data_IF_998434367969
#
_entry.id   IF_998434367969
#
_cell.length_a   1.000
_cell.length_b   1.000
_cell.length_c   1.000
_cell.angle_alpha   90.00
_cell.angle_beta   90.00
_cell.angle_gamma   90.00
#
_symmetry.space_group_name_H-M   'P 1'
#
loop_
_entity.id
_entity.type
_entity.pdbx_description
1 polymer ?
#
# COMPACT_ATOMS: atom_id res chain seq x y z
N UNK A 1 1.52 3.48 -20.77
CA UNK A 1 2.65 3.29 -22.09
C UNK A 1 3.67 3.17 -21.38
N UNK A 2 4.25 1.81 -21.92
CA UNK A 2 5.55 1.14 -20.99
C UNK A 2 7.14 1.56 -22.56
N UNK A 3 7.37 2.02 -22.55
CA UNK A 3 8.76 1.81 -23.45
C UNK A 3 9.89 1.01 -23.15
N UNK A 4 10.35 0.07 -23.94
CA UNK A 4 11.52 -0.55 -23.26
C UNK A 4 12.66 0.28 -24.57
N UNK A 5 13.89 0.35 -23.84
CA UNK A 5 15.37 0.74 -24.84
C UNK A 5 16.25 0.36 -24.59
N UNK A 6 16.50 -0.93 -25.19
CA UNK A 6 17.56 -1.23 -24.62
C UNK A 6 17.82 -2.08 -23.04
N UNK A 7 18.11 -1.70 -21.92
CA UNK A 7 18.21 -1.82 -20.71
C UNK A 7 17.53 -0.71 -19.80
N UNK A 8 16.99 0.32 -20.48
CA UNK A 8 16.34 1.28 -20.00
C UNK A 8 14.34 1.19 -20.16
N UNK A 9 13.50 1.50 -19.09
CA UNK A 9 12.42 1.09 -18.93
C UNK A 9 11.10 2.31 -18.62
N UNK A 10 11.19 2.53 -19.10
CA UNK A 10 10.29 4.12 -19.47
C UNK A 10 8.64 3.94 -19.29
N UNK A 11 8.41 3.47 -17.88
CA UNK A 11 7.11 3.62 -17.58
C UNK A 11 6.35 5.31 -17.10
N UNK A 12 5.23 5.10 -18.34
CA UNK A 12 4.26 6.54 -18.49
C UNK A 12 3.20 6.16 -17.93
N UNK A 13 2.59 6.63 -16.90
CA UNK A 13 1.23 6.87 -16.86
C UNK A 13 0.86 8.19 -16.64
N UNK A 14 0.03 8.57 -17.60
CA UNK A 14 -0.52 10.01 -17.73
C UNK A 14 0.25 11.14 -17.59
N UNK A 15 0.41 11.72 -16.88
CA UNK A 15 1.26 13.12 -16.06
C UNK A 15 2.53 13.07 -15.14
N UNK A 16 2.49 11.14 -15.10
CA UNK A 16 3.72 10.96 -14.17
C UNK A 16 4.29 9.62 -15.14
N UNK A 17 5.53 9.60 -14.81
CA UNK A 17 6.10 8.55 -15.25
C UNK A 17 7.59 7.97 -13.75
N UNK A 18 8.12 6.76 -14.11
CA UNK A 18 8.90 6.26 -13.55
C UNK A 18 9.65 5.37 -14.81
N UNK A 19 11.48 5.77 -14.75
CA UNK A 19 12.36 5.57 -15.24
C UNK A 19 13.22 4.50 -14.91
N UNK A 20 13.47 3.23 -15.08
CA UNK A 20 14.52 2.56 -14.42
C UNK A 20 15.60 2.17 -15.30
N UNK A 21 16.37 1.66 -15.10
CA UNK A 21 17.49 1.34 -15.82
C UNK A 21 18.31 0.36 -14.96
N UNK A 22 18.92 -0.66 -16.34
CA UNK A 22 20.06 -2.00 -15.31
C UNK A 22 21.57 -0.88 -15.74
N UNK A 23 22.28 -1.16 -14.37
CA UNK A 23 23.44 -0.37 -13.91
C UNK A 23 24.35 -1.65 -13.68
N UNK A 24 25.23 -2.34 -14.04
CA UNK A 24 25.83 -3.27 -13.16
C UNK A 24 25.09 -4.53 -13.01
N UNK A 25 24.06 -5.10 -13.71
CA UNK A 25 23.06 -5.47 -13.64
C UNK A 25 22.06 -5.61 -11.87
N UNK A 26 21.76 -4.16 -11.87
CA UNK A 26 21.03 -3.94 -10.82
C UNK A 26 20.26 -2.72 -11.37
N UNK A 27 18.91 -3.11 -11.03
CA UNK A 27 17.84 -2.41 -11.47
C UNK A 27 17.82 -0.88 -10.57
N UNK A 28 18.23 0.30 -11.44
CA UNK A 28 18.43 1.55 -10.84
C UNK A 28 17.69 2.66 -11.49
N UNK A 29 16.71 3.39 -10.16
CA UNK A 29 15.99 4.78 -10.71
C UNK A 29 16.78 5.65 -11.18
N UNK A 30 16.12 6.10 -12.71
CA UNK A 30 16.81 7.06 -13.19
C UNK A 30 16.28 8.20 -13.30
N UNK A 31 14.83 8.27 -13.40
CA UNK A 31 13.61 9.15 -12.86
C UNK A 31 12.47 8.90 -12.13
N UNK A 32 11.76 9.63 -11.68
CA UNK A 32 10.51 9.59 -11.17
C UNK A 32 9.80 11.01 -10.35
N UNK A 33 8.59 11.04 -11.34
CA UNK A 33 8.01 12.59 -11.47
C UNK A 33 7.16 12.80 -12.68
N UNK A 34 7.13 13.78 -12.71
CA UNK A 34 6.34 14.17 -14.24
C UNK A 34 6.91 13.55 -14.85
N UNK A 35 5.81 13.33 -16.31
CA UNK A 35 6.31 12.42 -17.50
C UNK A 35 7.12 12.86 -18.40
N UNK A 36 8.20 11.82 -18.62
CA UNK A 36 8.60 12.17 -19.71
C UNK A 36 8.71 11.22 -20.76
N UNK A 37 8.68 11.89 -21.59
CA UNK A 37 8.77 11.02 -23.17
C UNK A 37 9.58 10.16 -23.86
N UNK A 38 10.66 11.18 -23.95
CA UNK A 38 12.51 10.44 -24.23
C UNK A 38 13.20 11.18 -23.11
N UNK A 39 13.86 9.89 -22.32
CA UNK A 39 14.78 10.29 -21.42
C UNK A 39 16.36 10.24 -21.89
N UNK A 40 16.96 10.98 -22.29
CA UNK A 40 18.17 11.31 -22.48
C UNK A 40 19.28 11.79 -21.17
N UNK A 41 19.02 11.11 -20.54
CA UNK A 41 20.38 11.17 -19.05
C UNK A 41 20.74 12.27 -18.54
N UNK A 42 20.07 13.30 -18.49
CA UNK A 42 19.91 15.10 -17.96
C UNK A 42 20.17 15.10 -16.62
N UNK A 43 19.74 14.01 -15.71
CA UNK A 43 20.04 14.37 -14.30
C UNK A 43 20.90 12.71 -13.84
N UNK A 44 21.72 12.53 -14.55
CA UNK A 44 22.60 11.20 -14.45
C UNK A 44 22.99 11.09 -12.85
N UNK A 45 23.62 10.57 -12.13
CA UNK A 45 24.06 9.80 -11.06
C UNK A 45 25.54 9.53 -11.41
N UNK A 46 26.60 11.01 -10.89
CA UNK A 46 27.85 11.25 -10.89
C UNK A 46 28.53 10.05 -9.82
N UNK A 47 29.28 9.17 -10.93
CA UNK A 47 29.98 8.47 -9.89
C UNK A 47 31.84 8.68 -9.12
N UNK A 48 31.31 8.27 -7.91
CA UNK A 48 32.68 9.20 -7.62
C UNK A 48 33.42 8.04 -6.05
N UNK A 49 34.76 8.19 -5.85
CA UNK A 49 34.72 7.56 -4.72
C UNK A 49 34.45 7.86 -3.37
N UNK A 50 33.12 7.33 -2.60
CA UNK A 50 32.62 8.01 -1.25
C UNK A 50 33.38 7.19 -0.49
N UNK A 51 34.26 7.95 0.38
CA UNK A 51 34.92 7.48 1.64
C UNK A 51 33.60 6.41 2.14
N UNK A 52 34.22 5.11 2.68
CA UNK A 52 33.89 4.20 2.86
C UNK A 52 31.85 3.78 2.76
N UNK A 53 32.25 3.80 0.95
CA UNK A 53 31.19 3.02 0.97
C UNK A 53 31.62 2.08 -0.02
N UNK A 54 31.32 1.02 -0.28
CA UNK A 54 32.55 0.08 -1.07
C UNK A 54 31.92 -0.49 -2.10
N UNK A 55 32.72 -1.49 -2.46
CA UNK A 55 31.80 -1.38 -4.07
C UNK A 55 32.50 -2.73 -4.16
N UNK A 56 31.54 -3.78 -4.89
CA UNK A 56 31.80 -4.96 -5.46
C UNK A 56 33.10 -5.30 -6.15
N UNK A 57 33.51 -4.21 -7.17
CA UNK A 57 35.03 -4.43 -7.95
C UNK A 57 35.86 -4.18 -7.57
N UNK A 58 37.87 -4.50 -7.16
CA UNK A 58 38.12 -4.13 -6.53
C UNK A 58 39.43 -2.76 -7.25
N UNK A 59 39.31 -2.93 -8.52
CA UNK A 59 39.57 -2.36 -9.32
C UNK A 59 38.96 -0.60 -9.39
N UNK A 60 37.49 -0.65 -9.33
CA UNK A 60 36.59 0.25 -9.37
C UNK A 60 35.79 0.79 -7.89
N UNK A 61 36.79 2.24 -7.67
CA UNK A 61 36.27 2.54 -6.39
C UNK A 61 35.33 3.38 -6.24
N UNK A 62 34.70 4.08 -7.63
CA UNK A 62 33.78 4.99 -7.73
C UNK A 62 32.03 4.44 -7.92
N UNK A 63 32.12 3.10 -8.26
CA UNK A 63 31.21 2.65 -8.22
C UNK A 63 30.62 2.05 -6.68
N UNK A 64 29.69 1.94 -6.08
CA UNK A 64 29.29 1.85 -4.73
C UNK A 64 27.69 1.20 -4.55
N UNK A 65 27.18 0.56 -4.24
CA UNK A 65 25.75 0.37 -3.83
C UNK A 65 24.84 0.96 -3.15
N UNK A 66 26.25 1.57 -2.35
CA UNK A 66 25.57 2.88 -1.16
C UNK A 66 25.23 4.26 -1.65
N UNK A 67 25.49 4.40 -2.75
CA UNK A 67 25.60 5.97 -3.81
C UNK A 67 24.64 5.36 -4.75
N UNK A 68 24.21 4.29 -5.14
CA UNK A 68 23.21 4.30 -6.67
C UNK A 68 21.98 4.41 -5.87
N UNK A 69 20.98 4.37 -6.98
CA UNK A 69 19.29 4.54 -6.49
C UNK A 69 18.81 3.37 -6.89
N UNK A 70 18.43 2.58 -5.89
CA UNK A 70 18.00 1.42 -6.33
C UNK A 70 16.32 0.95 -6.10
N UNK A 71 15.56 0.41 -6.73
CA UNK A 71 14.54 -0.04 -6.64
C UNK A 71 14.21 -1.44 -5.30
N UNK A 72 15.10 -2.20 -5.00
CA UNK A 72 15.51 -3.12 -4.20
C UNK A 72 16.85 -2.67 -3.09
N UNK A 73 16.43 -2.80 -1.93
CA UNK A 73 17.53 -2.70 -1.19
C UNK A 73 17.82 -3.80 -0.70
N UNK A 74 19.40 -4.35 -0.91
CA UNK A 74 20.10 -5.70 -0.22
C UNK A 74 20.75 -5.78 0.73
N UNK A 75 20.83 -6.34 1.92
CA UNK A 75 21.17 -6.69 2.91
C UNK A 75 23.05 -7.11 2.35
N UNK A 76 23.82 -6.75 3.09
CA UNK A 76 25.43 -7.29 3.20
C UNK A 76 26.56 -6.88 1.99
N UNK A 77 25.62 -6.14 1.15
CA UNK A 77 26.39 -5.91 -0.29
C UNK A 77 26.88 -4.56 -0.54
N UNK A 78 26.97 -4.20 0.54
CA UNK A 78 27.78 -2.37 0.67
C UNK A 78 26.51 -1.78 0.68
N UNK A 79 25.31 -1.52 0.11
CA UNK A 79 23.98 -0.79 0.87
C UNK A 79 24.02 -0.87 2.09
N UNK A 80 24.20 0.34 2.85
CA UNK A 80 24.14 0.33 4.44
C UNK A 80 22.73 0.95 4.50
N UNK A 81 21.93 1.31 3.30
CA UNK A 81 20.61 1.87 4.29
C UNK A 81 19.71 0.71 4.36
N UNK A 82 18.04 1.08 4.60
CA UNK A 82 17.62 0.38 5.06
C UNK A 82 16.85 -0.82 3.79
N UNK A 83 17.11 -1.76 3.72
CA UNK A 83 16.62 -3.45 2.97
C UNK A 83 15.50 -3.13 2.89
N UNK A 84 14.89 -3.33 1.51
CA UNK A 84 13.66 -3.69 1.12
C UNK A 84 13.66 -5.92 1.03
N UNK A 85 14.80 -6.41 1.34
CA UNK A 85 14.68 -7.56 1.16
C UNK A 85 15.69 -8.41 2.24
N UNK A 86 14.83 -8.97 3.06
CA UNK A 86 16.13 -10.35 3.86
C UNK A 86 15.51 -11.37 3.89
N UNK A 87 16.57 -12.49 3.57
CA UNK A 87 15.89 -13.65 3.41
C UNK A 87 16.62 -14.91 3.68
N UNK A 88 16.86 -15.58 4.49
CA UNK A 88 17.61 -16.54 5.25
C UNK A 88 17.65 -18.04 4.46
N UNK A 89 18.88 -17.93 3.73
CA UNK A 89 19.35 -19.02 2.86
C UNK A 89 20.85 -19.97 4.02
N UNK A 90 21.37 -21.15 3.19
CA UNK A 90 22.14 -21.58 4.05
C UNK A 90 23.05 -21.17 5.11
N UNK A 91 22.48 -20.81 6.01
CA UNK A 91 23.30 -20.00 7.16
C UNK A 91 23.58 -18.71 6.95
N UNK A 92 22.98 -17.84 6.24
CA UNK A 92 23.01 -16.28 6.04
C UNK A 92 22.23 -15.66 4.99
N UNK A 93 22.09 -14.69 5.28
CA UNK A 93 20.91 -13.62 4.68
C UNK A 93 21.13 -12.53 3.32
N UNK A 94 22.57 -12.61 3.15
CA UNK A 94 23.31 -11.90 2.04
C UNK A 94 22.39 -12.62 1.12
N UNK A 95 21.94 -11.65 -0.13
CA UNK A 95 21.48 -12.00 -1.26
C UNK A 95 21.94 -10.91 -2.42
N UNK A 96 22.08 -11.15 -3.60
CA UNK A 96 22.66 -10.23 -4.94
C UNK A 96 21.72 -10.35 -5.94
N UNK A 97 20.67 -10.00 -5.86
CA UNK A 97 19.43 -10.06 -7.30
C UNK A 97 20.35 -9.37 -8.38
N UNK A 98 20.65 -9.78 -9.15
CA UNK A 98 20.65 -9.24 -10.78
C UNK A 98 19.30 -9.30 -11.86
N UNK A 99 19.36 -8.29 -12.87
CA UNK A 99 18.48 -8.03 -13.63
C UNK A 99 18.93 -9.62 -14.62
N UNK A 100 17.67 -10.16 -14.86
CA UNK A 100 17.85 -11.56 -15.62
C UNK A 100 17.29 -10.93 -16.84
N UNK A 101 15.66 -10.20 -17.03
CA UNK A 101 15.20 -10.31 -18.10
C UNK A 101 14.16 -8.92 -17.46
N UNK A 102 13.44 -8.65 -18.76
CA UNK A 102 11.79 -7.91 -18.45
C UNK A 102 11.24 -8.02 -19.85
N UNK A 103 9.50 -8.14 -19.66
CA UNK A 103 8.86 -8.28 -20.23
C UNK A 103 7.70 -7.21 -20.00
N UNK A 104 6.98 -6.45 -21.07
CA UNK A 104 6.32 -5.61 -21.44
C UNK A 104 4.68 -6.55 -21.36
N UNK A 105 3.35 -6.95 -20.66
CA UNK A 105 2.75 -7.92 -20.08
C UNK A 105 1.42 -6.69 -20.76
N UNK A 106 0.32 -7.39 -20.97
CA UNK A 106 -0.90 -6.53 -20.95
C UNK A 106 -1.82 -7.12 -19.92
N UNK A 107 -1.71 -8.08 -19.44
CA UNK A 107 -2.63 -9.06 -18.41
C UNK A 107 -1.63 -10.09 -17.52
N UNK A 108 -2.05 -10.05 -16.39
CA UNK A 108 -1.26 -10.60 -15.53
C UNK A 108 -2.31 -11.23 -14.25
N UNK A 109 -2.50 -11.96 -13.62
CA UNK A 109 -2.61 -12.69 -12.14
C UNK A 109 -3.15 -11.82 -11.14
N UNK A 110 -2.11 -10.76 -10.45
CA UNK A 110 -2.26 -9.83 -9.75
C UNK A 110 -1.41 -10.69 -8.32
N UNK A 111 -1.37 -9.81 -7.01
CA UNK A 111 -0.36 -10.62 -5.82
C UNK A 111 -1.44 -11.32 -5.15
N UNK A 112 -1.61 -12.77 -5.63
CA UNK A 112 -2.73 -13.68 -5.52
C UNK A 112 -3.20 -13.53 -4.13
N UNK A 113 -4.45 -13.91 -3.37
CA UNK A 113 -4.84 -13.45 -2.26
C UNK A 113 -5.29 -12.05 -1.38
N UNK A 114 -4.35 -11.25 -2.57
CA UNK A 114 -4.38 -10.16 -1.62
C UNK A 114 -5.19 -8.86 -2.87
N UNK A 115 -5.55 -7.43 -2.33
CA UNK A 115 -6.65 -6.66 -2.74
C UNK A 115 -5.55 -6.13 -4.10
N UNK A 116 -6.08 -5.58 -5.25
CA UNK A 116 -5.25 -4.79 -5.85
C UNK A 116 -6.35 -3.93 -6.65
N UNK A 117 -6.17 -2.58 -7.63
CA UNK A 117 -6.82 -2.03 -8.09
C UNK A 117 -7.03 -2.89 -9.32
N UNK A 118 -8.21 -3.02 -10.10
CA UNK A 118 -8.87 -3.15 -11.36
C UNK A 118 -8.41 -2.55 -12.44
N UNK A 119 -7.81 -3.28 -13.42
CA UNK A 119 -7.32 -3.02 -14.91
C UNK A 119 -7.65 -2.07 -15.67
N UNK A 120 -7.41 -1.24 -16.35
CA UNK A 120 -8.37 -0.28 -17.40
C UNK A 120 -7.79 -1.05 -18.77
N UNK A 121 -8.46 -0.72 -19.59
CA UNK A 121 -8.40 -1.70 -21.13
C UNK A 121 -6.89 -0.78 -21.32
N UNK A 122 -6.50 0.50 -20.98
CA UNK A 122 -5.01 1.20 -21.24
C UNK A 122 -4.04 0.50 -20.30
N UNK A 123 -4.27 -0.29 -19.22
CA UNK A 123 -3.00 -0.77 -18.32
C UNK A 123 -2.30 -1.46 -19.09
N UNK A 124 -0.88 -1.16 -19.00
CA UNK A 124 0.01 -2.38 -19.33
C UNK A 124 1.12 -2.77 -18.15
N UNK A 125 1.78 -3.57 -18.39
CA UNK A 125 2.76 -3.99 -16.73
C UNK A 125 3.90 -4.26 -17.38
N UNK A 126 4.99 -3.36 -16.63
CA UNK A 126 6.15 -4.21 -16.56
C UNK A 126 6.51 -5.44 -15.57
N UNK A 127 7.10 -6.20 -16.07
CA UNK A 127 7.90 -7.39 -15.44
C UNK A 127 9.15 -7.37 -15.92
N UNK A 128 9.83 -7.14 -14.56
CA UNK A 128 11.61 -7.39 -14.21
C UNK A 128 11.74 -8.72 -14.08
N UNK A 129 12.28 -9.66 -14.29
CA UNK A 129 12.71 -10.73 -13.29
C UNK A 129 14.52 -10.43 -12.59
N UNK A 130 14.39 -10.31 -11.59
CA UNK A 130 16.08 -10.53 -11.18
C UNK A 130 16.08 -12.15 -10.53
N UNK A 131 17.36 -12.60 -10.35
CA UNK A 131 17.66 -13.78 -9.99
C UNK A 131 19.00 -13.11 -8.80
N UNK A 132 18.87 -14.35 -8.22
CA UNK A 132 19.65 -14.61 -6.94
C UNK A 132 20.66 -16.06 -7.62
N UNK A 133 21.78 -16.28 -8.10
CA UNK A 133 22.60 -17.80 -8.28
C UNK A 133 22.89 -18.34 -7.31
N UNK A 134 22.80 -17.78 -6.44
CA UNK A 134 23.91 -18.51 -5.13
C UNK A 134 22.67 -18.65 -4.20
N UNK A 135 21.87 -17.91 -4.14
CA UNK A 135 20.63 -18.18 -2.90
C UNK A 135 19.60 -19.26 -4.10
N UNK A 136 19.61 -19.11 -4.95
CA UNK A 136 18.29 -20.07 -5.66
C UNK A 136 17.37 -19.66 -5.57
N UNK A 137 17.10 -17.75 -5.86
CA UNK A 137 15.95 -17.37 -5.50
C UNK A 137 15.29 -16.53 -7.05
N UNK A 138 14.09 -16.14 -6.98
CA UNK A 138 14.06 -15.20 -8.31
C UNK A 138 12.79 -14.08 -7.64
N UNK A 139 13.48 -13.13 -7.97
CA UNK A 139 12.50 -11.69 -7.52
C UNK A 139 11.88 -11.75 -9.06
N UNK A 140 10.67 -10.95 -8.36
CA UNK A 140 10.30 -10.63 -9.82
C UNK A 140 9.11 -8.78 -9.24
N UNK A 141 9.13 -8.06 -10.08
CA UNK A 141 8.99 -6.56 -9.47
C UNK A 141 7.93 -6.60 -10.87
N UNK A 142 6.77 -6.21 -10.84
CA UNK A 142 5.75 -5.70 -11.21
C UNK A 142 5.28 -4.26 -11.15
N UNK A 143 5.53 -3.49 -12.42
CA UNK A 143 4.68 -2.61 -12.43
C UNK A 143 3.57 -2.17 -13.28
N UNK A 144 2.61 -1.59 -12.51
CA UNK A 144 1.19 -1.32 -13.31
C UNK A 144 0.89 -0.45 -13.93
N UNK A 145 0.23 0.55 -15.18
CA UNK A 145 0.15 1.79 -15.63
C UNK A 145 -0.71 2.08 -15.59
N UNK A 146 -1.25 3.23 -14.98
CA UNK A 146 -3.18 3.63 -15.13
C UNK A 146 -3.00 4.86 -14.94
N UNK A 147 -3.01 5.04 -16.71
CA UNK A 147 -2.43 6.41 -17.13
C UNK A 147 -3.91 7.60 -16.69
N UNK A 148 -4.94 7.54 -17.39
CA UNK A 148 -6.01 8.30 -16.52
C UNK A 148 -5.79 8.61 -15.54
N UNK A 149 -5.26 7.75 -14.72
CA UNK A 149 -5.06 8.59 -13.09
C UNK A 149 -3.71 8.84 -12.70
N UNK A 150 -2.88 9.02 -13.54
CA UNK A 150 -1.72 9.36 -13.27
C UNK A 150 -1.36 8.60 -12.24
N UNK A 151 -1.30 7.29 -11.88
CA UNK A 151 -1.29 6.18 -10.94
C UNK A 151 -0.04 5.18 -11.70
N UNK A 152 0.89 4.65 -11.23
CA UNK A 152 1.93 3.20 -10.94
C UNK A 152 1.26 2.94 -10.01
N UNK A 153 1.27 1.50 -10.39
CA UNK A 153 1.50 0.52 -9.31
C UNK A 153 2.55 -0.52 -9.18
N UNK A 154 2.51 -1.04 -8.24
CA UNK A 154 3.17 -1.93 -7.81
C UNK A 154 3.21 -3.27 -7.00
N UNK A 155 3.92 -4.37 -6.94
CA UNK A 155 4.08 -5.24 -6.08
C UNK A 155 5.44 -6.48 -6.54
N UNK A 156 5.65 -7.33 -5.93
CA UNK A 156 6.98 -7.71 -5.98
C UNK A 156 6.24 -9.11 -5.65
N UNK A 157 7.31 -10.14 -5.87
CA UNK A 157 6.92 -11.48 -5.44
C UNK A 157 8.15 -12.57 -5.85
N UNK A 158 8.80 -12.92 -4.69
CA UNK A 158 9.86 -13.85 -4.17
C UNK A 158 9.67 -15.11 -4.89
N UNK A 159 10.41 -15.68 -5.89
CA UNK A 159 10.20 -17.36 -6.19
C UNK A 159 11.32 -18.33 -5.68
N UNK A 160 11.14 -19.03 -4.85
CA UNK A 160 12.07 -20.15 -4.58
C UNK A 160 12.43 -20.99 -5.32
N UNK A 161 13.67 -21.31 -6.42
CA UNK A 161 13.95 -21.82 -7.31
C UNK A 161 15.02 -22.61 -7.11
N UNK A 162 15.37 -23.06 -5.77
CA UNK A 162 16.10 -23.90 -5.04
C UNK A 162 15.45 -24.99 -4.59
N UNK A 163 16.03 -26.52 -3.57
CA UNK A 163 16.02 -27.33 -3.33
C UNK A 163 15.79 -27.58 -1.88
N UNK A 164 16.20 -26.45 -1.46
CA UNK A 164 15.83 -25.81 0.24
C UNK A 164 14.66 -25.05 0.39
N UNK A 165 14.17 -25.14 1.72
CA UNK A 165 13.26 -24.38 2.34
C UNK A 165 13.68 -22.90 2.59
N UNK A 166 13.72 -21.80 1.96
CA UNK A 166 14.09 -20.67 2.53
C UNK A 166 13.06 -19.57 3.39
N UNK A 167 13.72 -18.67 4.40
CA UNK A 167 13.11 -18.08 5.50
C UNK A 167 13.14 -16.37 4.99
N UNK A 168 12.01 -15.53 4.58
CA UNK A 168 11.40 -14.24 4.06
C UNK A 168 11.21 -13.96 5.59
N UNK A 169 12.23 -12.99 5.34
CA UNK A 169 11.58 -11.96 6.75
C UNK A 169 11.25 -10.62 6.59
N UNK A 170 12.09 -9.93 5.57
CA UNK A 170 11.77 -8.96 5.35
C UNK A 170 11.02 -8.98 3.56
N UNK A 171 10.10 -8.25 2.83
CA UNK A 171 9.89 -8.10 1.59
C UNK A 171 9.02 -6.97 1.36
N UNK A 172 9.45 -5.69 1.21
CA UNK A 172 8.70 -4.69 0.97
C UNK A 172 8.13 -5.16 -0.47
N UNK A 173 6.60 -4.20 -0.43
CA UNK A 173 6.30 -4.26 -1.89
C UNK A 173 6.50 -3.02 -2.68
N UNK A 174 7.44 -1.77 -2.54
CA UNK A 174 7.62 -1.21 -2.76
C UNK A 174 9.42 -0.04 -1.97
N UNK A 175 10.21 -0.59 -2.60
CA UNK A 175 11.15 0.23 -2.26
C UNK A 175 11.92 1.86 -3.37
N UNK A 176 12.49 2.77 -3.01
CA UNK A 176 12.53 3.74 -4.30
C UNK A 176 13.35 4.99 -3.45
N UNK A 177 14.82 4.81 -4.11
CA UNK A 177 15.93 6.00 -4.39
C UNK A 177 15.32 7.29 -4.74
N UNK A 178 15.69 8.26 -4.28
CA UNK A 178 15.15 9.66 -5.10
C UNK A 178 16.68 10.29 -4.54
N UNK A 179 16.96 11.51 -5.08
CA UNK A 179 17.77 12.44 -5.25
C UNK A 179 17.63 13.23 -3.69
N UNK A 180 18.96 13.81 -3.59
CA UNK A 180 19.15 14.61 -2.57
C UNK A 180 18.07 15.99 -2.64
N UNK A 181 17.25 16.68 -2.08
CA UNK A 181 16.57 17.48 -1.77
C UNK A 181 16.07 18.29 -0.76
N UNK A 182 15.23 19.37 -0.30
CA UNK A 182 14.84 19.46 0.50
C UNK A 182 13.15 19.40 0.62
N UNK A 183 12.96 18.25 1.47
CA UNK A 183 11.63 17.61 1.52
C UNK A 183 10.48 17.64 2.76
N UNK A 184 9.49 17.63 2.69
CA UNK A 184 9.08 17.09 3.87
C UNK A 184 7.83 15.63 3.79
N UNK A 185 7.87 15.35 4.92
CA UNK A 185 6.76 14.08 5.08
C UNK A 185 5.70 14.52 5.43
N UNK A 186 4.13 14.29 4.80
CA UNK A 186 3.53 13.93 5.28
C UNK A 186 2.36 12.48 5.54
N UNK A 187 2.08 12.06 6.71
CA UNK A 187 1.77 10.98 7.12
C UNK A 187 0.53 11.54 7.68
N UNK A 188 -0.80 10.21 7.76
CA UNK A 188 -2.06 10.55 8.34
C UNK A 188 -2.10 9.39 9.25
N UNK A 189 -1.95 9.92 10.85
CA UNK A 189 -1.53 9.16 12.01
C UNK A 189 -3.04 9.46 12.80
N UNK A 190 -2.75 9.76 14.18
CA UNK A 190 -3.94 9.69 15.12
C UNK A 190 -3.98 8.65 16.45
N UNK A 191 -5.30 8.90 16.56
CA UNK A 191 -5.67 7.63 17.77
C UNK A 191 -7.07 7.43 17.46
N UNK A 192 -7.73 6.64 18.48
CA UNK A 192 -8.90 6.23 18.34
C UNK A 192 -9.66 7.38 18.69
N UNK A 193 -10.79 7.68 18.25
CA UNK A 193 -11.53 8.85 18.69
C UNK A 193 -11.00 10.28 18.11
N UNK A 194 -9.65 10.09 17.19
CA UNK A 194 -9.01 11.26 16.48
C UNK A 194 -8.50 10.58 15.44
N UNK A 195 -8.53 10.29 14.44
CA UNK A 195 -8.43 9.24 13.49
C UNK A 195 -7.49 10.37 12.59
N UNK A 196 -6.78 10.17 11.42
CA UNK A 196 -6.10 10.39 10.66
C UNK A 196 -5.61 11.59 10.44
N UNK A 197 -5.23 12.39 11.34
CA UNK A 197 -4.38 13.57 11.64
C UNK A 197 -3.28 13.61 11.03
N UNK A 198 -3.08 14.61 9.97
CA UNK A 198 -2.06 15.25 9.16
C UNK A 198 -1.00 15.27 9.87
N UNK A 199 -0.23 14.81 9.83
CA UNK A 199 1.33 15.13 10.33
C UNK A 199 2.09 15.59 9.30
N UNK A 200 2.88 16.68 8.85
CA UNK A 200 3.84 17.17 8.25
C UNK A 200 4.98 17.39 8.66
N UNK A 201 6.04 16.74 8.24
CA UNK A 201 7.72 17.79 9.26
C UNK A 201 8.63 17.32 7.89
N UNK A 202 9.75 18.58 8.03
CA UNK A 202 10.99 18.28 6.88
C UNK A 202 11.52 16.93 7.45
N UNK A 203 11.67 16.80 6.23
CA UNK A 203 13.04 15.62 6.18
C UNK A 203 14.43 16.11 6.49
N UNK A 204 14.50 15.69 7.85
CA UNK A 204 15.98 15.80 8.00
C UNK A 204 16.86 13.75 7.89
N UNK A 205 18.05 14.14 8.28
CA UNK A 205 19.45 12.73 8.27
C UNK A 205 18.94 11.87 9.47
N UNK A 206 18.83 10.84 8.66
CA UNK A 206 18.05 9.87 9.78
C UNK A 206 16.92 9.18 9.11
N UNK A 207 16.10 8.50 10.11
CA UNK A 207 15.13 7.19 9.60
C UNK A 207 13.61 8.04 10.29
N UNK A 208 13.28 8.10 9.77
CA UNK A 208 11.63 8.39 10.05
C UNK A 208 10.53 7.19 9.55
N UNK A 209 10.01 6.26 10.27
CA UNK A 209 8.94 5.23 10.22
C UNK A 209 7.76 5.58 11.11
N UNK A 210 6.79 4.88 9.86
CA UNK A 210 5.19 4.86 10.70
C UNK A 210 5.03 3.13 10.17
N UNK A 211 4.25 2.64 10.92
CA UNK A 211 3.85 1.02 10.99
C UNK A 211 2.56 0.60 11.91
N UNK A 212 2.39 -0.75 11.98
CA UNK A 212 1.85 -0.98 12.84
C UNK A 212 1.90 -2.45 13.14
N UNK A 213 2.00 -2.93 14.45
CA UNK A 213 2.33 -4.26 14.97
C UNK A 213 1.53 -4.85 15.49
N UNK A 214 0.28 -4.19 15.27
CA UNK A 214 -1.53 -4.66 16.29
C UNK A 214 -2.17 -5.49 15.40
N UNK A 215 -1.65 -6.42 14.22
CA UNK A 215 -2.20 -7.24 13.02
C UNK A 215 -3.73 -6.73 12.82
N UNK A 216 -3.38 -5.27 12.67
CA UNK A 216 -3.85 -4.19 11.87
C UNK A 216 -3.33 -3.12 11.39
N UNK A 217 -3.91 -2.67 10.47
CA UNK A 217 -3.47 -0.86 10.19
C UNK A 217 -3.60 -0.23 11.07
N UNK A 218 -4.55 0.14 11.61
CA UNK A 218 -4.46 0.49 13.56
C UNK A 218 -4.74 2.02 13.30
N UNK A 219 -5.44 3.02 14.47
CA UNK A 219 -6.10 3.73 14.52
C UNK A 219 -5.14 4.97 14.49
N UNK A 220 -3.83 5.16 14.81
CA UNK A 220 -2.61 5.41 14.90
C UNK A 220 -2.05 5.80 13.61
N UNK A 221 -1.94 5.12 12.67
CA UNK A 221 -1.25 5.38 11.38
C UNK A 221 -1.94 5.09 10.24
N UNK A 222 -1.70 5.27 9.04
CA UNK A 222 -2.39 4.85 7.92
C UNK A 222 -1.92 4.65 6.72
N UNK A 223 -1.47 3.13 6.27
CA UNK A 223 -0.58 2.77 5.41
C UNK A 223 -0.27 3.94 3.79
N UNK A 224 0.17 4.51 4.44
CA UNK A 224 0.76 5.84 3.30
C UNK A 224 1.69 6.42 3.74
N UNK A 225 2.44 7.44 2.80
CA UNK A 225 3.71 8.40 2.66
C UNK A 225 3.21 9.62 1.86
N UNK A 226 3.80 10.00 2.29
CA UNK A 226 3.08 11.38 0.74
C UNK A 226 4.53 12.22 1.23
N UNK A 227 5.58 12.18 0.25
CA UNK A 227 6.45 12.96 0.06
C UNK A 227 6.04 14.60 -0.74
N UNK A 228 6.99 15.53 -0.36
CA UNK A 228 6.64 16.84 -0.66
C UNK A 228 7.57 17.42 -0.84
N UNK A 229 7.71 18.33 -2.19
CA UNK A 229 8.56 19.31 -1.88
C UNK A 229 8.45 20.38 -1.03
N UNK A 230 9.48 20.96 -0.21
CA UNK A 230 9.27 21.34 0.81
C UNK A 230 8.35 22.66 0.74
N UNK A 231 8.31 23.83 -0.17
CA UNK A 231 7.32 24.59 -0.73
C UNK A 231 6.04 24.25 -1.06
N UNK A 232 5.51 23.01 -1.06
CA UNK A 232 4.86 22.43 -1.98
C UNK A 232 3.41 22.84 -0.76
N UNK A 233 2.19 23.35 -1.68
CA UNK A 233 0.85 23.64 -0.55
C UNK A 233 -0.46 23.14 -1.12
N UNK A 234 -1.63 23.59 -1.06
CA UNK A 234 -2.79 23.00 -1.31
C UNK A 234 -2.74 23.27 -2.85
N UNK A 235 -2.66 24.20 -3.41
CA UNK A 235 -2.59 24.71 -4.70
C UNK A 235 -2.08 24.19 -5.41
N UNK A 236 -0.73 24.52 -4.81
CA UNK A 236 0.90 24.18 -5.78
C UNK A 236 1.62 23.65 -5.20
N UNK A 237 3.11 23.22 -6.19
CA UNK A 237 3.96 22.21 -5.50
C UNK A 237 4.26 20.74 -6.19
N UNK A 238 5.05 20.35 -5.79
CA UNK A 238 5.14 18.34 -6.11
C UNK A 238 5.02 17.85 -5.14
N UNK A 239 4.54 16.68 -5.04
CA UNK A 239 3.86 16.06 -4.45
C UNK A 239 3.84 14.73 -4.91
N UNK A 240 4.40 13.34 -4.01
CA UNK A 240 4.03 12.04 -4.32
C UNK A 240 3.68 11.18 -3.18
N UNK A 241 2.43 10.20 -3.42
CA UNK A 241 2.27 9.39 -2.45
C UNK A 241 2.29 8.19 -2.79
N UNK A 242 2.95 6.92 -1.87
CA UNK A 242 2.60 6.09 -2.03
C UNK A 242 1.68 5.38 -0.93
N UNK A 243 0.59 4.22 -1.10
CA UNK A 243 -0.45 4.04 -0.38
C UNK A 243 -0.19 2.25 -0.56
N UNK A 244 -0.48 1.66 0.77
CA UNK A 244 -0.69 0.14 0.35
C UNK A 244 -1.98 -0.31 0.69
N UNK A 245 -2.14 -1.02 -0.08
CA UNK A 245 -3.90 -1.88 -0.21
C UNK A 245 -3.23 -2.92 0.82
N UNK A 246 -3.46 -2.91 2.33
CA UNK A 246 -2.94 -3.77 3.43
C UNK A 246 -3.59 -3.44 4.23
N UNK A 247 -3.87 -4.42 5.01
CA UNK A 247 -4.95 -3.81 6.20
C UNK A 247 -4.01 -4.84 7.27
N UNK A 248 -3.39 -4.92 7.54
CA UNK A 248 -2.45 -6.37 8.57
C UNK A 248 -1.43 -5.15 9.13
N UNK A 249 -0.31 -5.67 9.46
CA UNK A 249 1.31 -5.17 9.58
C UNK A 249 2.14 -4.59 8.89
N UNK A 250 1.90 -3.17 8.71
CA UNK A 250 2.50 -2.66 7.85
C UNK A 250 3.54 -1.67 8.29
N UNK A 251 4.77 -1.53 7.75
CA UNK A 251 5.93 -0.42 7.86
C UNK A 251 5.98 0.65 6.40
N UNK A 252 6.14 1.48 6.69
CA UNK A 252 6.30 2.63 5.54
C UNK A 252 7.78 3.69 6.69
N UNK A 253 8.66 3.95 5.34
CA UNK A 253 9.46 4.90 5.86
C UNK A 253 10.24 5.79 5.00
N UNK A 254 11.10 6.53 5.61
CA UNK A 254 11.95 7.56 4.60
C UNK A 254 13.04 7.88 5.47
N UNK A 255 14.23 7.13 4.72
CA UNK A 255 15.42 7.51 4.96
C UNK A 255 16.61 8.71 4.36
N UNK A 256 16.52 9.44 5.13
CA UNK A 256 17.88 10.14 4.59
C UNK A 256 19.10 9.92 5.14
N UNK A 257 20.24 9.54 3.78
CA UNK A 257 21.84 8.61 4.28
C UNK A 257 22.78 9.85 4.34
N UNK A 258 23.98 10.01 4.47
CA UNK A 258 24.73 11.14 4.82
C UNK A 258 25.29 11.49 3.76
N UNK A 259 24.64 11.58 2.33
CA UNK A 259 24.54 11.87 1.24
C UNK A 259 23.66 12.65 0.74
N UNK A 260 22.60 13.10 2.03
CA UNK A 260 21.36 13.94 1.60
C UNK A 260 20.49 13.16 0.73
N UNK A 261 20.76 11.81 0.23
CA UNK A 261 19.97 11.01 -0.74
C UNK A 261 19.09 10.18 0.39
N UNK A 262 17.66 10.45 -0.62
CA UNK A 262 16.69 9.49 0.32
C UNK A 262 15.88 8.27 -0.29
N UNK A 263 15.81 7.50 0.39
CA UNK A 263 14.88 5.89 0.42
C UNK A 263 13.50 6.21 0.84
N UNK A 264 12.78 6.05 0.10
CA UNK A 264 11.14 5.41 0.39
C UNK A 264 11.58 4.36 0.69
N UNK A 265 10.45 3.69 1.26
CA UNK A 265 10.03 2.29 1.75
C UNK A 265 8.72 1.88 2.17
N UNK A 266 7.81 0.94 1.52
CA UNK A 266 6.50 0.84 1.92
C UNK A 266 6.30 -0.82 1.86
N UNK A 267 5.93 -1.61 3.08
CA UNK A 267 5.17 -3.35 2.82
C UNK A 267 4.65 -3.81 3.81
N UNK A 268 4.79 -5.04 4.46
CA UNK A 268 4.85 -5.95 5.41
C UNK A 268 5.53 -5.72 6.37
N UNK A 269 4.82 -4.80 7.77
CA UNK A 269 5.84 -4.85 8.51
C UNK A 269 7.26 -6.48 8.94
N UNK A 270 8.15 -6.45 9.14
CA UNK A 270 9.32 -7.46 9.69
C UNK A 270 9.23 -7.78 11.37
N UNK A 271 8.40 -6.76 12.14
CA UNK A 271 8.69 -7.10 13.62
C UNK A 271 7.63 -8.81 14.19
N UNK A 272 7.11 -9.31 13.13
CA UNK A 272 6.44 -10.32 13.39
C UNK A 272 5.82 -10.89 11.87
N UNK A 273 6.68 -10.75 11.04
CA UNK A 273 6.34 -11.51 9.93
C UNK A 273 7.59 -12.38 9.53
N UNK A 274 7.42 -13.70 9.26
CA UNK A 274 8.53 -14.44 8.80
C UNK A 274 7.39 -15.25 8.15
N UNK A 275 7.98 -15.81 6.79
CA UNK A 275 7.49 -16.84 6.05
C UNK A 275 8.45 -18.07 5.29
N UNK A 276 8.09 -19.28 5.38
CA UNK A 276 8.89 -20.15 5.10
C UNK A 276 8.54 -20.72 3.64
N UNK A 277 9.09 -20.45 2.89
CA UNK A 277 9.37 -20.13 1.21
C UNK A 277 9.92 -21.86 0.94
N UNK A 278 8.82 -23.03 0.59
CA UNK A 278 9.52 -24.07 -0.06
C UNK A 278 9.96 -23.94 -1.26
N UNK A 279 10.65 -25.23 -1.87
CA UNK A 279 10.90 -25.41 -3.10
C UNK A 279 10.05 -25.32 -4.02
N UNK A 280 10.11 -24.28 -5.05
CA UNK A 280 9.20 -24.49 -5.80
C UNK A 280 7.86 -23.70 -5.69
N UNK A 281 7.86 -22.82 -4.27
CA UNK A 281 7.07 -21.94 -3.66
C UNK A 281 6.86 -20.43 -4.39
N UNK A 282 6.13 -19.62 -4.03
CA UNK A 282 5.93 -18.26 -4.24
C UNK A 282 5.59 -17.27 -3.31
N UNK A 283 5.74 -16.24 -2.67
CA UNK A 283 5.64 -15.39 -2.01
C UNK A 283 4.93 -14.26 -2.92
N UNK A 284 3.56 -13.27 -2.79
CA UNK A 284 3.68 -12.08 -3.18
C UNK A 284 3.21 -10.91 -2.06
N UNK A 285 3.93 -10.30 -2.17
CA UNK A 285 3.78 -9.19 -1.26
C UNK A 285 2.22 -8.09 -1.74
N UNK A 286 1.42 -7.59 -0.60
CA UNK A 286 0.54 -6.28 -1.52
C UNK A 286 0.78 -5.41 -2.39
N UNK A 287 0.24 -5.19 -2.88
CA UNK A 287 -0.15 -3.76 -3.94
C UNK A 287 0.07 -2.47 -3.32
N UNK A 288 1.22 -1.95 -3.87
CA UNK A 288 1.38 -0.30 -4.13
C UNK A 288 0.76 0.95 -5.02
N UNK A 289 0.62 1.84 -4.00
CA UNK A 289 0.00 2.91 -5.51
C UNK A 289 0.95 3.83 -5.31
N UNK A 290 1.67 4.09 -6.51
CA UNK A 290 2.53 5.37 -6.42
C UNK A 290 1.67 6.50 -7.29
N UNK A 291 1.53 8.21 -6.78
CA UNK A 291 0.20 8.67 -7.68
C UNK A 291 1.04 10.38 -7.38
N UNK A 292 1.59 10.75 -8.10
CA UNK A 292 2.10 12.36 -8.42
C UNK A 292 1.42 13.22 -9.12
N UNK A 293 1.87 14.41 -8.32
CA UNK A 293 1.39 15.50 -8.97
C UNK A 293 2.11 16.88 -8.69
N UNK A 294 2.11 18.30 -9.72
CA UNK A 294 2.97 18.79 -9.86
C UNK A 294 2.05 20.42 -9.18
N UNK A 295 0.64 19.76 -8.75
CA UNK A 295 -0.45 20.99 -8.93
C UNK A 295 -1.00 20.98 -7.20
N UNK A 296 0.12 20.89 -6.01
CA UNK A 296 -0.05 20.05 -4.75
C UNK A 296 -0.82 19.70 -4.32
N UNK A 297 -1.23 19.99 -3.03
CA UNK A 297 -2.14 18.51 -2.23
C UNK A 297 -3.49 18.21 -2.67
N UNK A 298 -4.09 19.54 -3.05
CA UNK A 298 -5.75 18.98 -3.41
C UNK A 298 -5.84 18.33 -4.76
N UNK A 299 -4.99 18.53 -5.26
CA UNK A 299 -4.72 17.85 -6.80
C UNK A 299 -4.14 16.39 -7.18
N UNK A 300 -3.02 15.87 -5.63
CA UNK A 300 -3.04 14.90 -5.59
C UNK A 300 -4.45 14.32 -4.44
N UNK A 301 -5.32 14.18 -3.33
CA UNK A 301 -6.49 13.96 -2.91
C UNK A 301 -7.33 13.97 -3.87
N UNK A 302 -7.22 14.64 -5.13
CA UNK A 302 -8.43 14.54 -6.07
C UNK A 302 -7.87 13.84 -6.67
N UNK A 303 -6.70 12.62 -7.06
CA UNK A 303 -6.38 11.84 -7.67
C UNK A 303 -6.47 10.61 -7.70
N UNK A 304 -6.45 10.58 -5.68
CA UNK A 304 -6.08 9.39 -5.11
C UNK A 304 -7.96 9.15 -4.53
N UNK A 305 -8.81 10.33 -4.89
CA UNK A 305 -10.10 9.21 -4.69
C UNK A 305 -10.96 9.14 -5.86
N UNK A 306 -10.72 10.13 -6.79
CA UNK A 306 -10.97 9.38 -8.43
C UNK A 306 -10.86 7.73 -8.68
N UNK A 307 -9.06 7.71 -8.26
CA UNK A 307 -8.47 6.39 -8.49
C UNK A 307 -9.01 5.22 -7.76
N UNK A 308 -8.94 5.55 -6.67
CA UNK A 308 -9.57 4.87 -5.24
C UNK A 308 -11.42 4.37 -5.65
N UNK A 309 -12.11 5.51 -6.49
CA UNK A 309 -13.72 5.24 -6.84
C UNK A 309 -13.87 4.27 -7.85
N UNK A 310 -12.75 4.67 -8.66
CA UNK A 310 -13.29 4.05 -10.24
C UNK A 310 -12.62 2.21 -9.90
N UNK A 311 -11.13 2.12 -9.54
CA UNK A 311 -10.36 1.22 -9.13
C UNK A 311 -10.27 0.13 -8.46
N UNK A 312 -10.64 0.35 -7.47
CA UNK A 312 -10.82 0.04 -5.74
C UNK A 312 -11.85 -0.39 -5.30
N UNK A 313 -13.05 0.67 -5.11
CA UNK A 313 -14.15 0.24 -4.67
C UNK A 313 -15.09 -0.55 -5.52
N UNK A 314 -15.73 -1.37 -4.73
CA UNK A 314 -16.65 -2.34 -5.10
C UNK A 314 -17.40 -2.08 -6.48
N UNK A 315 -17.85 -2.55 -7.93
CA UNK A 315 -17.95 -1.62 -8.91
C UNK A 315 -19.77 -1.49 -8.58
N UNK A 316 -20.45 -1.97 -7.98
CA UNK A 316 -21.47 -2.06 -7.76
C UNK A 316 -22.13 -0.58 -7.31
N UNK A 317 -21.02 0.01 -6.34
CA UNK A 317 -21.14 0.72 -5.45
C UNK A 317 -20.15 1.92 -5.43
N UNK A 318 -19.80 2.08 -6.33
CA UNK A 318 -18.32 3.30 -6.91
C UNK A 318 -18.85 4.73 -7.18
N UNK A 319 -20.28 4.68 -7.64
CA UNK A 319 -20.97 5.69 -8.06
C UNK A 319 -22.15 5.95 -7.56
N UNK A 320 -22.60 4.66 -6.78
CA UNK A 320 -23.80 4.97 -5.84
C UNK A 320 -24.13 6.17 -4.83
N UNK A 321 -24.86 6.94 -4.95
CA UNK A 321 -25.08 7.36 -3.98
C UNK A 321 -25.89 6.75 -2.44
N UNK A 322 -24.44 7.02 -1.11
CA UNK A 322 -24.97 5.39 -0.14
C UNK A 322 -26.43 6.70 0.44
N UNK A 323 -27.11 5.19 1.00
CA UNK A 323 -28.41 6.01 1.83
C UNK A 323 -28.17 6.61 3.39
N UNK A 324 -29.00 7.90 3.65
CA UNK A 324 -28.75 8.95 4.62
C UNK A 324 -29.60 7.33 5.74
N UNK A 325 -28.27 6.86 6.77
CA UNK A 325 -28.68 6.28 7.83
C UNK A 325 -29.09 6.85 8.86
N UNK A 326 -29.90 6.15 10.29
CA UNK A 326 -29.87 5.93 11.29
C UNK A 326 -29.33 4.59 11.85
N UNK A 327 -28.51 4.39 13.02
CA UNK A 327 -28.28 3.36 13.41
C UNK A 327 -28.37 3.62 15.22
N UNK A 328 -28.77 2.33 15.83
CA UNK A 328 -28.90 2.46 17.05
C UNK A 328 -28.24 2.25 18.41
N UNK A 329 -26.89 2.61 18.20
CA UNK A 329 -25.59 2.16 18.82
C UNK A 329 -25.56 3.24 20.06
N UNK A 330 -25.43 4.12 19.67
CA UNK A 330 -25.35 5.61 20.85
C UNK A 330 -26.82 5.73 20.93
N UNK A 331 -28.04 5.69 20.29
CA UNK A 331 -28.86 5.98 21.31
C UNK A 331 -29.69 4.76 21.90
N UNK A 332 -29.21 3.68 22.15
CA UNK A 332 -29.82 3.04 23.16
C UNK A 332 -28.28 2.00 23.50
N UNK A 333 -27.47 1.83 22.74
CA UNK A 333 -26.58 0.65 23.36
C UNK A 333 -27.19 -0.76 23.29
N UNK A 334 -26.83 -1.63 23.98
CA UNK A 334 -27.37 -3.19 24.47
C UNK A 334 -29.16 -2.31 25.05
N UNK A 335 -29.69 -1.64 25.27
CA UNK A 335 -30.73 -1.56 25.92
C UNK A 335 -31.97 -0.87 24.86
N UNK A 336 -32.15 -2.15 24.21
CA UNK A 336 -33.45 -2.29 22.85
C UNK A 336 -34.28 -3.74 22.91
N UNK A 337 -35.02 -3.51 22.59
CA UNK A 337 -35.89 -4.28 22.04
C UNK A 337 -36.90 -3.83 20.73
N UNK A 338 -37.44 -5.04 20.18
CA UNK A 338 -38.25 -4.72 19.01
C UNK A 338 -39.46 -3.76 18.76
N UNK A 339 -39.52 -3.53 20.61
CA UNK A 339 -40.84 -1.97 20.11
C UNK A 339 -40.21 -0.86 20.02
N UNK A 340 -38.63 -1.02 20.80
CA UNK A 340 -38.31 0.70 20.85
C UNK A 340 -37.54 0.55 19.46
N UNK A 341 -36.89 -0.45 18.65
CA UNK A 341 -36.03 -0.29 17.46
C UNK A 341 -37.41 0.60 16.28
N UNK A 342 -38.83 -0.56 16.45
CA UNK A 342 -39.52 -0.30 15.73
C UNK A 342 -40.34 1.56 15.88
N UNK A 343 -39.95 1.89 17.00
CA UNK A 343 -40.11 3.37 17.16
C UNK A 343 -39.24 4.37 16.41
N UNK A 344 -38.01 4.00 16.68
CA UNK A 344 -36.77 4.52 15.73
C UNK A 344 -37.00 4.48 14.31
N UNK A 345 -37.30 3.53 13.85
CA UNK A 345 -37.68 3.19 12.58
C UNK A 345 -38.72 4.02 11.66
N UNK A 346 -39.86 4.15 12.77
CA UNK A 346 -41.20 4.74 12.22
C UNK A 346 -40.69 6.32 12.00
N UNK A 347 -39.98 7.27 13.03
CA UNK A 347 -39.88 8.23 13.23
C UNK A 347 -38.32 8.70 11.96
N UNK A 348 -37.39 7.42 11.83
CA UNK A 348 -36.64 7.45 10.97
C UNK A 348 -37.16 7.53 9.74
N UNK A 349 -38.43 6.83 9.53
CA UNK A 349 -39.00 7.32 8.17
C UNK A 349 -39.78 8.61 7.88
N UNK A 350 -40.14 9.00 8.80
CA UNK A 350 -40.98 10.14 9.08
C UNK A 350 -40.20 12.00 8.89
N UNK A 351 -39.05 11.98 9.04
CA UNK A 351 -37.73 12.93 8.57
C UNK A 351 -37.44 12.54 7.57
N UNK A 352 -37.57 11.31 6.77
CA UNK A 352 -36.49 11.00 5.42
C UNK A 352 -35.53 10.19 5.12
N UNK A 353 -35.46 9.50 6.39
CA UNK A 353 -33.93 8.48 6.69
C UNK A 353 -34.36 7.47 5.58
N UNK A 354 -33.07 7.01 5.00
CA UNK A 354 -33.26 6.09 3.90
C UNK A 354 -32.69 4.46 4.19
N UNK A 355 -31.78 4.25 5.19
CA UNK A 355 -31.81 3.09 5.75
C UNK A 355 -31.69 3.01 7.34
N UNK A 356 -32.43 1.85 7.72
CA UNK A 356 -32.19 1.62 9.29
C UNK A 356 -30.98 0.31 9.60
N UNK A 357 -30.28 0.70 10.58
CA UNK A 357 -29.07 0.29 11.04
C UNK A 357 -29.16 -1.04 11.96
N UNK A 358 -29.38 -2.01 12.28
CA UNK A 358 -29.62 -2.79 14.00
C UNK A 358 -28.06 -2.71 14.19
N UNK A 359 -27.67 -2.13 14.95
CA UNK A 359 -26.39 -2.00 15.77
C UNK A 359 -25.80 -3.66 16.45
N UNK A 360 -24.41 -3.72 17.52
CA UNK A 360 -23.96 -4.64 18.54
C UNK A 360 -25.96 -4.94 19.09
N UNK A 361 -25.56 -5.99 19.82
CA UNK A 361 -26.36 -6.69 20.62
C UNK A 361 -27.79 -7.48 19.99
N UNK A 362 -28.07 -8.33 19.28
CA UNK A 362 -29.30 -8.60 18.99
C UNK A 362 -29.09 -10.20 18.76
N UNK A 363 -27.36 -10.72 18.58
CA UNK A 363 -27.05 -11.76 18.33
C UNK A 363 -27.07 -12.92 20.37
N UNK A 364 -27.18 -14.32 20.29
CA UNK A 364 -26.84 -14.78 21.18
C UNK A 364 -27.57 -13.95 22.48
N UNK A 365 -26.74 -14.20 23.85
CA UNK A 365 -27.23 -12.91 25.21
C UNK A 365 -26.14 -11.97 25.26
N UNK A 366 -26.46 -11.04 24.07
CA UNK A 366 -25.15 -10.01 24.06
C UNK A 366 -25.97 -8.60 24.45
N UNK A 367 -25.98 -9.05 25.93
CA UNK A 367 -26.65 -7.36 27.03
C UNK A 367 -25.44 -6.88 27.10
N UNK A 368 -24.25 -6.46 26.98
CA UNK A 368 -23.37 -6.07 26.91
C UNK A 368 -22.29 -6.35 26.32
N UNK A 369 -21.15 -5.23 26.14
CA UNK A 369 -19.40 -5.87 25.63
C UNK A 369 -18.81 -6.99 25.86
N UNK A 370 -19.13 -7.94 27.16
CA UNK A 370 -18.30 -9.00 27.97
C UNK A 370 -18.60 -10.20 27.52
N UNK A 371 -19.80 -10.53 26.51
CA UNK A 371 -20.25 -11.76 25.89
C UNK A 371 -20.18 -12.08 24.68
N UNK A 372 -20.90 -13.26 24.35
CA UNK A 372 -21.31 -13.63 22.92
C UNK A 372 -20.82 -13.35 21.29
N UNK A 373 -19.74 -12.68 21.51
CA UNK A 373 -18.94 -12.67 20.11
C UNK A 373 -18.59 -14.12 19.93
N UNK A 374 -19.08 -14.69 18.26
CA UNK A 374 -18.83 -15.88 18.02
C UNK A 374 -20.24 -16.41 17.58
N UNK A 375 -21.57 -15.96 18.26
CA UNK A 375 -22.40 -16.61 18.71
C UNK A 375 -23.73 -15.88 17.79
N UNK A 376 -23.43 -15.89 16.55
CA UNK A 376 -24.06 -15.70 15.56
C UNK A 376 -25.80 -15.85 14.93
N UNK A 377 -26.15 -16.40 15.87
CA UNK A 377 -27.70 -16.68 16.18
C UNK A 377 -28.60 -15.53 16.52
N UNK A 378 -29.96 -15.22 16.03
CA UNK A 378 -30.89 -14.00 16.56
C UNK A 378 -31.16 -14.21 18.36
N UNK A 379 -31.06 -13.33 19.00
CA UNK A 379 -32.01 -13.41 20.21
C UNK A 379 -33.18 -13.16 20.34
N UNK A 380 -33.89 -14.32 19.84
CA UNK A 380 -34.98 -14.06 19.76
C UNK A 380 -36.57 -13.74 21.27
N UNK A 381 -35.62 -14.14 21.87
CA UNK A 381 -36.35 -13.60 23.19
C UNK A 381 -36.13 -11.46 23.17
N UNK A 382 -35.01 -10.97 23.28
CA UNK A 382 -34.91 -9.71 23.02
C UNK A 382 -35.59 -8.88 22.16
N UNK A 383 -35.31 -9.98 20.78
CA UNK A 383 -36.60 -9.14 19.78
C UNK A 383 -37.69 -9.52 20.32
N UNK A 384 -38.08 -10.38 21.08
CA UNK A 384 -39.93 -10.54 21.01
C UNK A 384 -40.21 -10.96 19.77
N UNK A 385 -39.56 -12.11 18.69
CA UNK A 385 -39.68 -12.63 17.71
C UNK A 385 -38.48 -12.61 16.92
N UNK A 386 -38.93 -13.25 15.49
CA UNK A 386 -37.60 -13.75 14.52
C UNK A 386 -37.22 -12.31 13.85
N UNK A 387 -35.89 -12.31 13.59
CA UNK A 387 -35.85 -11.32 13.12
C UNK A 387 -36.00 -10.67 11.32
N UNK A 388 -36.55 -11.58 10.79
CA UNK A 388 -37.74 -11.13 9.49
C UNK A 388 -38.91 -10.20 10.45
N UNK A 389 -39.33 -10.46 11.35
CA UNK A 389 -40.27 -9.39 11.84
C UNK A 389 -40.04 -7.76 11.90
N UNK A 390 -39.27 -8.09 12.32
CA UNK A 390 -37.95 -6.64 12.47
C UNK A 390 -37.49 -6.03 10.70
N UNK A 391 -37.41 -6.66 10.00
CA UNK A 391 -36.61 -6.56 8.61
C UNK A 391 -38.06 -6.10 8.01
N UNK A 392 -39.08 -7.05 7.91
CA UNK A 392 -40.68 -6.53 7.06
C UNK A 392 -40.76 -5.28 7.29
N UNK A 393 -41.05 -5.07 8.98
CA UNK A 393 -41.50 -3.96 9.71
C UNK A 393 -40.80 -2.77 9.07
N UNK A 394 -39.61 -2.66 9.09
CA UNK A 394 -38.66 -1.36 8.57
C UNK A 394 -38.54 -1.77 6.86
N UNK A 395 -39.10 -3.02 5.95
CA UNK A 395 -39.22 -2.85 4.57
C UNK A 395 -40.90 -2.02 4.59
N UNK A 396 -41.56 -1.76 5.57
CA UNK A 396 -43.10 -1.75 5.35
C UNK A 396 -43.24 -0.10 5.28
N UNK A 397 -41.95 0.62 5.89
CA UNK A 397 -41.76 1.81 6.43
C UNK A 397 -41.13 2.44 5.00
N UNK A 398 -40.63 1.42 4.41
CA UNK A 398 -40.07 2.65 3.01
C UNK A 398 -38.51 2.46 2.96
N UNK A 399 -38.00 1.68 4.25
CA UNK A 399 -36.64 1.63 4.50
C UNK A 399 -35.85 0.63 4.05
N UNK A 400 -34.53 0.94 4.03
CA UNK A 400 -33.58 -0.51 3.60
C UNK A 400 -33.34 -0.85 4.75
N UNK A 401 -32.54 -1.94 4.93
CA UNK A 401 -32.35 -3.04 6.56
C UNK A 401 -30.87 -3.27 6.67
N UNK A 402 -30.15 -2.35 7.72
CA UNK A 402 -28.62 -3.05 7.75
C UNK A 402 -28.41 -3.43 9.16
N UNK A 403 -27.24 -4.62 9.08
CA UNK A 403 -27.12 -5.40 10.38
C UNK A 403 -25.54 -5.13 10.72
N UNK A 404 -25.70 -5.17 11.80
CA UNK A 404 -23.90 -5.03 12.68
C UNK A 404 -23.67 -6.74 12.85
N UNK A 405 -22.47 -6.66 12.27
CA UNK A 405 -21.63 -8.22 12.58
C UNK A 405 -20.03 -7.57 12.71
N UNK A 406 -19.41 -8.73 13.88
CA UNK A 406 -17.99 -8.95 14.14
C UNK A 406 -17.32 -10.19 14.18
N UNK A 407 -17.00 -10.76 12.84
CA UNK A 407 -17.05 -12.52 13.02
C UNK A 407 -15.85 -12.35 13.15
#
# INVERSE_FOLDING_TARGET
>A
MIKVQDQLFNIIAGQFSLILGVHHGYVTVKHLGGAIDEYRQSNPLVEKDHAFSGGPYSDDRTYSPDTQRHVVGQLGRSDFRQPSVIIEHHQNQVTDFKFESAEVLKEFDGPKGLPMPRLTAESEILHLQLIDEVASLKLHLYYVTYPEYSTIGQFTKIENIGDETVNVHKLLSAMIDLPNGQYDLMTLQGYYGMERKVVRQPLQQGLIEIGSIRGSSGHGQTPALILLDHLTQEEYGEALSLQLMYSGNFEAFAQTNQLGELRLGIGINETQFSYDLAPGASFDTPFVIYQHTYQGLNALTQLSHQFIQAQILPQPHQYQLRPILINNWEATYFDFNSKKLKAIAKQAAEVGIELFVLDDGWFGKRQNDLSSLGDWFVNTEKLGGELSELIDYVHDLGLQFGLWIEP
#
